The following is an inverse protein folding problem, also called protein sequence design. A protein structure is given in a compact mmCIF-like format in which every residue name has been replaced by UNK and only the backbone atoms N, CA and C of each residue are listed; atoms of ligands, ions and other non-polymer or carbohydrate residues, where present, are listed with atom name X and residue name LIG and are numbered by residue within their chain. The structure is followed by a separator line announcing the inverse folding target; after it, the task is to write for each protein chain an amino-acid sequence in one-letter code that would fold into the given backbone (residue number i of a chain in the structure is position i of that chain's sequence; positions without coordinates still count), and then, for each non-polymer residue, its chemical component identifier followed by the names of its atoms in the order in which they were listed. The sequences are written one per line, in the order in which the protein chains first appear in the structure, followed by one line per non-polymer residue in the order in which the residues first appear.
data_IF_039119317269
#
_entry.id   IF_039119317269
#
_cell.length_a   1.000
_cell.length_b   1.000
_cell.length_c   1.000
_cell.angle_alpha   90.00
_cell.angle_beta   90.00
_cell.angle_gamma   90.00
#
_symmetry.space_group_name_H-M   'P 1'
#
loop_
_entity.id
_entity.type
_entity.pdbx_description
1 polymer ?
#
# COMPACT_ATOMS: atom_id res chain seq x y z
N UNK A 1 15.63 -6.02 4.19
CA UNK A 1 14.65 -5.97 3.88
C UNK A 1 13.57 -6.60 2.84
N UNK A 2 12.41 -6.58 2.57
CA UNK A 2 11.46 -7.31 1.16
C UNK A 2 10.26 -6.52 1.33
N UNK A 3 10.87 -6.02 -0.23
CA UNK A 3 9.38 -5.49 -0.44
C UNK A 3 8.91 -6.01 -1.52
N UNK A 4 7.67 -6.57 -1.49
CA UNK A 4 6.31 -7.52 -2.59
C UNK A 4 4.73 -6.54 -3.02
N UNK A 5 4.53 -7.02 -3.69
CA UNK A 5 3.19 -6.72 -4.39
C UNK A 5 1.97 -5.97 -2.93
N UNK A 6 2.16 -6.98 -1.98
CA UNK A 6 1.04 -6.36 -0.60
C UNK A 6 1.88 -5.56 0.11
N UNK A 7 2.79 -5.33 0.53
CA UNK A 7 3.58 -4.42 1.59
C UNK A 7 3.12 -2.75 0.62
N UNK A 8 3.41 -3.10 -1.27
CA UNK A 8 4.07 -2.22 -1.85
C UNK A 8 2.38 -1.18 -2.02
N UNK A 9 1.44 -2.12 -2.35
CA UNK A 9 0.52 -2.10 -2.07
C UNK A 9 -0.40 -1.21 -1.46
N UNK A 10 -0.19 -1.65 0.14
CA UNK A 10 -0.83 -1.60 1.24
C UNK A 10 -0.09 0.20 1.59
N UNK A 11 1.35 0.14 1.72
CA UNK A 11 2.12 1.55 1.56
C UNK A 11 1.43 2.70 0.80
N UNK A 12 1.07 2.35 -0.74
CA UNK A 12 0.68 3.40 -1.16
C UNK A 12 -0.64 3.64 -0.98
N UNK A 13 -1.77 3.07 -0.18
CA UNK A 13 -2.79 3.07 -0.06
C UNK A 13 -2.89 3.68 1.16
N UNK A 14 -1.99 3.74 2.04
CA UNK A 14 -1.72 4.51 3.56
C UNK A 14 -1.72 5.65 3.08
N UNK A 15 -0.64 5.94 2.27
CA UNK A 15 0.07 7.32 1.74
C UNK A 15 -0.91 7.83 0.88
N UNK A 16 -1.85 7.70 0.05
CA UNK A 16 -3.31 8.30 -0.39
C UNK A 16 -4.32 8.83 0.91
N UNK A 17 -4.28 7.98 1.71
CA UNK A 17 -4.98 7.96 2.75
C UNK A 17 -4.65 9.00 3.53
N UNK A 18 -3.62 9.01 3.90
CA UNK A 18 -2.71 10.32 4.87
C UNK A 18 -2.80 11.68 3.84
N UNK A 19 -2.98 11.16 2.61
CA UNK A 19 -2.51 12.89 2.26
C UNK A 19 -4.17 13.29 2.08
N UNK A 20 -5.21 12.10 1.71
CA UNK A 20 -6.58 12.61 2.03
C UNK A 20 -7.09 13.29 2.97
N UNK A 21 -6.63 12.81 4.34
CA UNK A 21 -7.06 13.29 5.35
C UNK A 21 -6.61 14.86 6.26
N UNK A 22 -5.62 15.06 5.23
CA UNK A 22 -5.20 16.55 5.52
C UNK A 22 -5.65 17.75 4.19
N UNK A 23 -6.25 16.90 3.54
CA UNK A 23 -6.87 17.72 2.33
C UNK A 23 -8.10 18.66 3.23
N UNK A 24 -8.62 18.06 4.13
CA UNK A 24 -9.72 18.90 4.76
C UNK A 24 -9.09 19.52 5.96
N UNK A 25 -7.87 19.74 6.41
CA UNK A 25 -7.39 20.52 7.44
C UNK A 25 -6.33 21.64 6.89
N UNK A 26 -6.18 21.82 5.45
CA UNK A 26 -5.41 22.45 4.94
C UNK A 26 -5.83 23.95 4.29
N UNK A 27 -5.32 25.14 4.34
CA UNK A 27 -5.42 26.34 4.26
C UNK A 27 -4.79 26.81 2.62
N UNK A 28 -3.76 25.88 3.02
CA UNK A 28 -2.78 26.23 2.01
C UNK A 28 -1.45 24.93 1.28
N UNK A 29 -1.40 24.54 0.17
CA UNK A 29 -0.77 23.28 -0.10
C UNK A 29 -1.64 22.14 -0.39
N UNK A 30 -2.96 22.45 -0.30
CA UNK A 30 -4.02 21.74 -0.96
C UNK A 30 -3.44 20.55 -2.59
N UNK A 31 -2.80 21.53 -3.37
CA UNK A 31 -2.69 20.54 -4.66
C UNK A 31 -1.29 19.79 -4.40
N UNK A 32 -0.70 20.13 -3.86
CA UNK A 32 0.60 19.13 -3.59
C UNK A 32 -0.21 17.90 -2.92
N UNK A 33 -0.97 17.97 -2.09
CA UNK A 33 -1.40 16.86 -1.16
C UNK A 33 -2.57 16.03 -2.56
N UNK A 34 -3.51 16.98 -3.54
CA UNK A 34 -4.49 15.64 -4.05
C UNK A 34 -3.49 15.20 -5.14
N UNK A 35 -2.07 16.26 -5.48
CA UNK A 35 -1.18 14.85 -6.65
C UNK A 35 -0.72 13.87 -6.04
N UNK A 36 -0.66 14.34 -4.64
CA UNK A 36 0.39 12.92 -4.40
C UNK A 36 -0.68 11.69 -3.80
N UNK A 37 -2.35 12.18 -3.11
CA UNK A 37 -3.01 11.27 -3.46
C UNK A 37 -3.39 10.49 -4.64
N UNK A 38 -3.59 11.52 -5.17
CA UNK A 38 -3.97 10.94 -6.78
C UNK A 38 -2.71 9.75 -7.55
N UNK A 39 -1.74 9.96 -7.08
CA UNK A 39 -0.65 9.41 -7.33
C UNK A 39 -0.65 8.00 -6.73
N UNK A 40 -0.47 8.39 -5.37
CA UNK A 40 -0.39 6.58 -4.49
C UNK A 40 -1.75 6.02 -4.94
N UNK A 41 -2.59 6.55 -5.27
CA UNK A 41 -4.33 6.04 -4.69
C UNK A 41 -3.59 5.05 -6.50
N UNK A 42 -3.74 5.93 -7.43
CA UNK A 42 -3.36 4.83 -8.58
C UNK A 42 -2.07 3.63 -8.50
N UNK A 43 -1.09 4.09 -8.00
CA UNK A 43 -0.24 3.15 -7.96
C UNK A 43 -0.70 1.82 -6.89
N UNK A 44 -1.48 1.99 -5.77
CA UNK A 44 -2.43 1.29 -4.88
C UNK A 44 -2.77 0.01 -5.51
N UNK A 45 -3.75 0.59 -6.26
CA UNK A 45 -5.06 -0.04 -7.14
C UNK A 45 -4.17 -1.19 -8.08
N UNK A 46 -3.18 0.05 -9.02
CA UNK A 46 -2.28 -0.82 -9.31
C UNK A 46 -2.21 -2.08 -9.31
N UNK A 47 -1.08 -1.73 -8.23
CA UNK A 47 -0.70 -3.22 -7.56
C UNK A 47 -1.18 -4.27 -6.49
N UNK A 48 -2.70 -3.80 -6.09
CA UNK A 48 -3.42 -4.66 -5.44
C UNK A 48 -4.10 -5.54 -6.29
N UNK A 49 -4.42 -5.21 -7.84
CA UNK A 49 -4.92 -5.69 -8.50
C UNK A 49 -4.21 -6.73 -9.52
N UNK A 50 -2.81 -6.15 -9.42
CA UNK A 50 -1.75 -7.29 -10.04
C UNK A 50 -1.45 -8.87 -8.82
N UNK A 51 -1.66 -8.32 -7.25
CA UNK A 51 -1.51 -8.96 -6.40
C UNK A 51 -2.98 -10.29 -6.57
N UNK A 52 -3.73 -9.41 -6.93
CA UNK A 52 -4.67 -11.13 -7.15
C UNK A 52 -4.95 -11.66 -8.20
N UNK A 53 -4.24 -11.06 -9.52
CA UNK A 53 -4.19 -11.69 -10.69
C UNK A 53 -3.13 -13.08 -10.05
N UNK A 54 -2.09 -12.29 -9.88
CA UNK A 54 -1.05 -13.22 -9.28
C UNK A 54 -1.30 -14.38 -7.94
N UNK A 55 -2.44 -14.36 -7.34
CA UNK A 55 -2.52 -15.09 -6.09
C UNK A 55 -3.24 -15.88 -6.78
N UNK A 56 -4.05 -16.00 -7.86
CA UNK A 56 -4.81 -16.84 -8.97
C UNK A 56 -3.77 -17.69 -9.86
N UNK A 57 -2.51 -16.75 -10.39
CA UNK A 57 -1.72 -17.67 -10.98
C UNK A 57 -0.58 -16.22 -11.72
N UNK A 58 0.67 -16.54 -11.43
CA UNK A 58 1.59 -15.57 -11.54
C UNK A 58 1.87 -14.63 -13.09
N UNK A 59 1.57 -15.84 -14.37
CA UNK A 59 1.29 -15.88 -15.36
C UNK A 59 0.53 -14.38 -15.90
N UNK A 60 -0.85 -14.55 -15.27
CA UNK A 60 -1.80 -14.04 -15.33
C UNK A 60 -1.65 -12.19 -14.96
N UNK A 61 -0.17 -11.88 -14.82
CA UNK A 61 0.42 -10.61 -14.30
C UNK A 61 1.20 -10.01 -15.61
N UNK A 62 1.48 -10.65 -16.17
CA UNK A 62 1.84 -10.58 -17.48
C UNK A 62 1.60 -10.17 -18.38
N UNK A 63 2.53 -9.07 -19.62
CA UNK A 63 1.41 -8.82 -20.64
C UNK A 63 1.76 -9.77 -21.99
N UNK A 64 3.02 -10.47 -21.92
CA UNK A 64 3.28 -11.59 -22.47
C UNK A 64 3.65 -12.90 -21.96
N UNK A 65 3.01 -14.18 -22.33
CA UNK A 65 2.88 -15.18 -21.57
C UNK A 65 3.47 -16.29 -22.08
N UNK A 66 4.47 -15.90 -23.39
CA UNK A 66 5.53 -16.39 -23.70
C UNK A 66 6.69 -16.24 -23.61
N UNK A 67 6.87 -14.73 -23.05
CA UNK A 67 7.90 -14.26 -22.98
C UNK A 67 8.41 -14.56 -21.22
N UNK A 68 7.13 -14.67 -20.57
CA UNK A 68 6.99 -15.35 -19.10
C UNK A 68 7.67 -16.98 -19.05
N UNK A 69 7.12 -17.75 -20.25
CA UNK A 69 7.14 -19.22 -19.92
C UNK A 69 8.91 -19.31 -20.48
N UNK A 70 9.14 -18.90 -21.11
CA UNK A 70 10.76 -18.52 -21.60
C UNK A 70 11.56 -18.28 -20.51
N UNK A 71 10.96 -17.57 -19.66
CA UNK A 71 11.49 -16.98 -18.38
C UNK A 71 11.47 -17.85 -17.16
N UNK A 72 10.50 -18.66 -17.08
CA UNK A 72 10.26 -19.38 -15.82
C UNK A 72 11.35 -21.00 -16.10
N UNK A 73 10.99 -21.31 -17.77
CA UNK A 73 11.76 -22.52 -17.66
C UNK A 73 13.28 -22.30 -17.26
N UNK A 74 14.05 -21.16 -17.43
CA UNK A 74 15.46 -21.05 -17.13
C UNK A 74 15.47 -20.80 -15.98
N UNK A 75 14.58 -20.11 -15.11
CA UNK A 75 14.42 -19.88 -13.37
C UNK A 75 14.28 -21.30 -12.81
N UNK A 76 14.08 -22.03 -12.87
CA UNK A 76 13.55 -23.46 -13.04
C UNK A 76 15.34 -23.95 -12.80
N UNK A 77 15.82 -24.16 -14.30
CA UNK A 77 17.32 -24.67 -14.32
C UNK A 77 18.08 -24.19 -13.46
N UNK A 78 17.97 -22.87 -13.46
CA UNK A 78 18.73 -22.01 -12.49
C UNK A 78 18.52 -22.37 -10.88
N UNK A 79 17.28 -22.21 -10.54
CA UNK A 79 17.09 -22.59 -9.28
C UNK A 79 16.57 -21.16 -8.59
N UNK A 80 16.42 -20.19 -9.51
CA UNK A 80 16.49 -18.75 -9.40
C UNK A 80 15.16 -18.52 -8.47
N UNK A 81 14.93 -17.58 -7.89
CA UNK A 81 13.72 -16.78 -7.31
C UNK A 81 12.52 -16.28 -7.56
N UNK A 82 13.07 -15.45 -9.00
CA UNK A 82 12.10 -14.93 -9.57
C UNK A 82 12.16 -15.07 -11.29
N UNK A 83 11.29 -14.76 -12.07
CA UNK A 83 11.16 -14.53 -13.44
C UNK A 83 11.70 -13.43 -13.77
N UNK A 84 11.73 -12.35 -12.66
CA UNK A 84 12.24 -11.19 -13.42
C UNK A 84 14.07 -11.19 -12.87
N UNK A 85 14.32 -12.02 -12.21
CA UNK A 85 15.68 -11.96 -12.30
C UNK A 85 16.46 -12.88 -14.08
N UNK A 86 16.08 -13.80 -14.39
CA UNK A 86 15.73 -14.39 -15.50
C UNK A 86 15.65 -13.27 -16.96
N UNK A 87 14.46 -11.98 -16.72
CA UNK A 87 14.59 -11.58 -17.74
C UNK A 87 13.77 -10.10 -17.39
N UNK A 88 14.48 -9.36 -16.72
CA UNK A 88 14.33 -8.31 -16.19
C UNK A 88 13.03 -6.99 -17.15
N UNK A 89 13.35 -7.39 -18.16
CA UNK A 89 12.54 -6.82 -19.64
C UNK A 89 11.04 -6.95 -19.40
N UNK A 90 10.47 -8.08 -18.67
CA UNK A 90 9.19 -8.10 -18.79
C UNK A 90 8.32 -7.52 -18.39
N UNK A 91 7.73 -7.17 -19.10
CA UNK A 91 6.18 -6.27 -18.81
C UNK A 91 5.24 -7.00 -17.92
N UNK A 92 4.90 -5.90 -17.19
CA UNK A 92 3.75 -6.34 -16.23
C UNK A 92 2.28 -5.59 -17.00
N UNK A 93 0.89 -6.00 -16.69
CA UNK A 93 0.05 -5.69 -17.68
C UNK A 93 -0.45 -4.40 -16.66
N UNK A 94 -1.21 -3.39 -17.63
CA UNK A 94 -1.11 -2.15 -16.68
C UNK A 94 -2.78 -2.66 -15.59
N UNK A 95 -3.33 -1.26 -15.15
CA UNK A 95 -4.28 -1.70 -14.31
C UNK A 95 -5.99 -2.12 -15.46
N UNK A 96 -5.81 -1.41 -16.49
CA UNK A 96 -7.12 -1.73 -17.18
C UNK A 96 -7.51 -3.59 -17.30
N UNK A 97 -5.96 -3.53 -18.09
CA UNK A 97 -5.73 -4.97 -18.62
C UNK A 97 -5.96 -5.90 -17.34
N UNK A 98 -5.07 -5.62 -15.89
CA UNK A 98 -5.24 -6.00 -14.75
C UNK A 98 -7.13 -6.87 -14.43
N UNK A 99 -7.82 -5.47 -14.40
CA UNK A 99 -9.21 -5.49 -14.02
C UNK A 99 -9.87 -6.57 -15.28
N UNK A 100 -9.61 -6.29 -16.06
CA UNK A 100 -10.08 -7.18 -17.71
C UNK A 100 -9.98 -8.45 -17.25
N UNK A 101 -8.92 -8.58 -16.48
CA UNK A 101 -8.66 -10.38 -16.64
C UNK A 101 -8.75 -10.59 -15.40
N UNK A 102 -8.97 -9.88 -14.16
CA UNK A 102 -9.42 -10.43 -12.80
C UNK A 102 -11.50 -10.51 -13.48
N UNK A 103 -12.38 -9.74 -14.08
CA UNK A 103 -13.71 -10.24 -14.26
C UNK A 103 -13.51 -11.38 -15.20
N UNK A 104 -12.90 -11.52 -16.25
CA UNK A 104 -13.05 -12.37 -17.61
C UNK A 104 -12.16 -13.77 -16.88
N UNK A 105 -11.03 -13.87 -16.40
CA UNK A 105 -10.24 -15.18 -16.49
C UNK A 105 -10.30 -15.87 -14.22
N UNK A 106 -10.51 -14.74 -13.77
CA UNK A 106 -10.62 -14.91 -11.94
C UNK A 106 -12.15 -14.71 -11.53
N UNK A 107 -13.09 -14.53 -12.62
CA UNK A 107 -14.54 -15.02 -11.88
C UNK A 107 -15.16 -13.63 -10.73
N UNK A 108 -14.11 -12.83 -11.01
CA UNK A 108 -13.89 -11.30 -9.57
C UNK A 108 -14.46 -10.42 -10.08
N UNK A 109 -15.93 -10.23 -9.60
CA UNK A 109 -16.19 -8.71 -10.30
C UNK A 109 -16.09 -7.31 -9.65
N UNK A 110 -16.01 -6.78 -10.36
CA UNK A 110 -15.71 -4.98 -10.27
C UNK A 110 -17.16 -4.49 -10.30
N UNK A 111 -17.74 -3.49 -9.95
CA UNK A 111 -18.40 -2.96 -9.69
C UNK A 111 -18.29 -1.65 -10.55
N UNK A 112 -19.45 -1.48 -11.38
CA UNK A 112 -18.93 -0.33 -12.11
C UNK A 112 -19.18 1.06 -11.81
N UNK A 113 -19.41 1.22 -10.69
CA UNK A 113 -19.30 2.58 -9.83
C UNK A 113 -17.87 2.60 -9.44
N UNK A 114 -16.93 1.36 -9.42
CA UNK A 114 -15.45 1.16 -8.84
C UNK A 114 -14.77 1.72 -10.17
N UNK A 115 -15.15 0.81 -11.66
CA UNK A 115 -14.71 0.76 -12.81
C UNK A 115 -14.34 2.46 -12.92
N UNK A 116 -15.60 3.20 -12.66
CA UNK A 116 -15.95 4.71 -13.35
C UNK A 116 -15.22 5.53 -12.57
N UNK A 117 -15.15 5.14 -11.18
CA UNK A 117 -13.66 6.48 -10.21
C UNK A 117 -12.23 5.86 -10.50
N UNK A 118 -12.01 4.60 -10.68
CA UNK A 118 -10.42 4.25 -10.98
C UNK A 118 -10.45 4.69 -12.45
N UNK A 119 -11.17 5.00 -13.44
CA UNK A 119 -10.97 5.28 -14.68
C UNK A 119 -10.70 6.66 -14.65
N UNK A 120 -11.67 7.70 -14.25
CA UNK A 120 -11.88 9.19 -13.57
C UNK A 120 -10.34 9.84 -13.06
N UNK A 121 -9.61 8.71 -11.97
CA UNK A 121 -8.64 9.30 -11.43
C UNK A 121 -7.72 8.97 -12.22
N UNK A 122 -7.15 7.59 -13.03
CA UNK A 122 -6.11 7.64 -13.65
C UNK A 122 -5.92 8.59 -15.39
N UNK A 123 -7.34 8.85 -15.72
CA UNK A 123 -7.11 10.36 -16.60
C UNK A 123 -6.72 11.50 -15.52
N UNK A 124 -6.89 11.75 -14.59
CA UNK A 124 -7.04 12.74 -14.12
C UNK A 124 -5.47 12.91 -13.43
N UNK A 125 -4.90 11.75 -13.32
CA UNK A 125 -3.32 11.49 -13.43
C UNK A 125 -2.49 11.22 -14.00
N UNK A 126 -2.79 10.86 -15.11
CA UNK A 126 -2.32 11.79 -17.02
C UNK A 126 -1.86 12.99 -17.15
N UNK A 127 -3.29 13.87 -16.68
CA UNK A 127 -3.47 15.11 -16.66
C UNK A 127 -2.38 15.74 -15.82
N UNK A 128 -2.63 15.61 -14.97
CA UNK A 128 -1.91 16.34 -13.76
C UNK A 128 0.23 15.91 -13.63
N UNK A 129 0.06 14.47 -14.10
CA UNK A 129 1.39 14.22 -14.27
C UNK A 129 2.21 14.66 -15.69
N UNK A 130 1.61 14.36 -16.52
CA UNK A 130 2.35 15.00 -17.97
C UNK A 130 1.90 15.88 -18.69
N UNK A 131 0.84 16.51 -18.15
CA UNK A 131 0.22 17.89 -18.57
C UNK A 131 -0.02 18.88 -17.84
N UNK A 132 -0.46 20.19 -18.25
CA UNK A 132 -0.82 20.71 -17.49
C UNK A 132 -2.50 20.71 -17.14
N UNK A 133 -2.78 21.13 -16.13
CA UNK A 133 -4.44 21.43 -15.70
C UNK A 133 -4.41 22.51 -15.26
N UNK A 134 -5.88 23.51 -14.96
CA UNK A 134 -6.22 24.60 -14.61
C UNK A 134 -7.19 24.31 -14.08
N UNK A 135 -7.74 24.22 -12.68
CA UNK A 135 -8.84 23.96 -11.91
C UNK A 135 -9.35 24.78 -11.05
N UNK A 136 -10.42 25.47 -11.31
CA UNK A 136 -11.34 26.24 -10.44
C UNK A 136 -11.62 25.36 -9.23
N UNK A 137 -11.83 26.30 -7.92
CA UNK A 137 -12.38 26.17 -6.96
C UNK A 137 -13.32 24.69 -6.69
N UNK A 138 -14.69 25.02 -7.65
CA UNK A 138 -15.44 23.38 -7.39
C UNK A 138 -14.96 22.40 -8.20
N UNK A 139 -14.11 22.94 -9.41
CA UNK A 139 -13.38 21.36 -9.68
C UNK A 139 -12.29 20.81 -8.99
N UNK A 140 -12.06 21.38 -8.11
CA UNK A 140 -11.11 21.07 -7.40
C UNK A 140 -11.74 20.11 -5.71
N UNK A 141 -12.37 20.97 -5.54
CA UNK A 141 -13.47 20.27 -4.15
C UNK A 141 -14.33 18.82 -4.76
N UNK A 142 -14.64 18.72 -6.38
CA UNK A 142 -15.44 17.70 -6.90
C UNK A 142 -14.12 16.53 -7.10
N UNK A 143 -12.55 16.66 -7.10
CA UNK A 143 -11.83 16.16 -7.81
C UNK A 143 -11.56 15.69 -6.28
N UNK A 144 -11.61 16.09 -5.27
CA UNK A 144 -11.28 15.75 -3.26
C UNK A 144 -12.58 14.35 -3.26
N UNK A 145 -13.83 14.79 -3.96
CA UNK A 145 -14.71 13.79 -3.28
C UNK A 145 -14.62 12.28 -4.24
N UNK A 146 -14.60 12.55 -5.11
CA UNK A 146 -14.33 11.47 -6.05
C UNK A 146 -12.12 10.61 -5.83
N UNK A 147 -11.75 11.29 -5.14
CA UNK A 147 -10.48 10.54 -4.75
C UNK A 147 -11.38 9.62 -3.33
N UNK A 148 -11.83 10.39 -2.15
CA UNK A 148 -11.89 9.91 -1.03
C UNK A 148 -13.33 8.72 -1.20
N UNK A 149 -13.96 9.09 -2.61
CA UNK A 149 -14.87 7.68 -2.93
C UNK A 149 -14.36 6.54 -3.50
N UNK A 150 -13.44 6.82 -4.11
CA UNK A 150 -12.35 5.60 -4.85
C UNK A 150 -11.38 5.18 -3.47
N UNK A 151 -10.78 5.95 -3.02
CA UNK A 151 -10.07 5.70 -1.73
C UNK A 151 -11.19 4.57 -0.65
N UNK A 152 -12.24 4.69 -0.76
CA UNK A 152 -13.72 3.96 0.04
C UNK A 152 -13.28 2.37 -0.62
N UNK A 153 -13.75 2.49 -1.56
CA UNK A 153 -14.26 1.55 -2.86
C UNK A 153 -13.36 1.11 -3.21
N UNK A 154 -11.85 1.36 -3.19
CA UNK A 154 -10.91 0.79 -2.93
C UNK A 154 -10.32 -0.36 -1.79
N UNK A 155 -10.74 0.29 -0.84
CA UNK A 155 -10.71 -0.13 0.84
C UNK A 155 -11.88 -1.50 0.85
N UNK A 156 -12.73 -1.16 0.53
CA UNK A 156 -14.01 -2.19 0.05
C UNK A 156 -13.56 -3.53 -0.45
N UNK A 157 -13.08 -3.09 -1.40
CA UNK A 157 -12.66 -4.19 -2.55
C UNK A 157 -11.67 -5.12 -2.64
N UNK A 158 -10.62 -4.49 -1.63
CA UNK A 158 -9.27 -5.61 -1.62
C UNK A 158 -9.78 -6.11 -0.12
N UNK A 159 -10.60 -5.36 0.76
CA UNK A 159 -11.09 -6.21 1.94
C UNK A 159 -11.47 -7.81 1.71
N UNK A 160 -12.53 -7.37 0.80
CA UNK A 160 -12.94 -8.90 0.36
C UNK A 160 -12.45 -9.71 0.34
N UNK A 161 -11.30 -9.36 -0.35
CA UNK A 161 -10.54 -10.38 -1.57
C UNK A 161 -9.45 -10.14 -1.12
N UNK A 162 -8.88 -9.83 -0.25
CA UNK A 162 -7.30 -9.91 0.06
C UNK A 162 -7.46 -9.63 1.53
N UNK A 163 -6.55 -11.30 1.97
CA UNK A 163 -6.58 -11.12 3.65
C UNK A 163 -5.25 -10.19 3.93
N UNK A 164 -5.65 -9.23 4.85
CA UNK A 164 -5.12 -8.85 5.83
C UNK A 164 -4.86 -7.51 5.79
N UNK A 165 -5.95 -6.82 4.73
CA UNK A 165 -5.59 -5.42 4.26
C UNK A 165 -6.51 -4.68 5.17
N UNK A 166 -6.69 -4.84 6.28
CA UNK A 166 -7.29 -4.23 7.57
C UNK A 166 -6.37 -4.04 8.72
N UNK A 167 -5.90 -5.07 8.51
CA UNK A 167 -4.83 -5.12 10.16
C UNK A 167 -3.96 -4.44 9.48
N UNK A 168 -3.58 -4.49 8.35
CA UNK A 168 -1.79 -3.71 7.82
C UNK A 168 -2.60 -2.46 7.50
N UNK A 169 -3.46 -1.59 6.92
CA UNK A 169 -3.95 -0.43 7.27
C UNK A 169 -4.04 0.18 8.86
N UNK A 170 -4.63 -0.88 9.96
CA UNK A 170 -4.27 -0.45 11.30
C UNK A 170 -2.86 0.07 11.39
N UNK A 171 -2.25 -1.16 11.42
CA UNK A 171 -0.73 -1.21 11.74
C UNK A 171 0.25 0.18 11.25
N UNK A 172 -0.57 0.61 10.23
CA UNK A 172 -0.33 1.56 9.12
C UNK A 172 0.08 3.39 9.89
N UNK A 173 -1.52 3.11 11.37
CA UNK A 173 -1.83 4.50 11.61
C UNK A 173 -0.33 5.12 12.57
N UNK A 174 0.54 3.78 12.89
CA UNK A 174 1.57 4.21 13.80
C UNK A 174 3.16 3.82 13.09
N UNK A 175 3.79 5.49 12.50
CA UNK A 175 4.79 5.10 11.93
C UNK A 175 5.71 5.33 13.55
N UNK A 176 6.58 4.35 13.71
CA UNK A 176 7.38 4.58 15.26
C UNK A 176 8.57 5.29 14.39
N UNK A 177 8.42 6.54 14.19
CA UNK A 177 9.95 7.13 13.96
C UNK A 177 11.59 6.35 15.03
N UNK A 178 12.91 6.13 14.31
CA UNK A 178 13.70 5.59 15.07
C UNK A 178 13.95 6.57 16.90
N UNK A 179 13.57 7.62 16.77
CA UNK A 179 13.70 8.16 17.86
C UNK A 179 12.72 7.92 18.54
N UNK A 180 11.32 7.38 18.28
CA UNK A 180 9.92 6.73 19.25
C UNK A 180 10.44 5.43 19.32
N UNK A 181 11.20 4.78 18.79
CA UNK A 181 11.34 3.71 19.42
C UNK A 181 12.99 3.45 20.22
N UNK A 182 13.64 4.08 19.83
CA UNK A 182 14.64 4.50 20.98
C UNK A 182 14.21 5.06 22.18
N UNK A 183 13.62 6.01 22.34
CA UNK A 183 12.68 6.62 23.29
C UNK A 183 12.01 5.30 24.01
N UNK A 184 11.60 4.14 23.36
CA UNK A 184 10.29 3.35 24.23
C UNK A 184 11.36 2.34 24.68
N UNK A 185 12.19 1.95 23.74
CA UNK A 185 13.70 1.07 24.44
C UNK A 185 14.44 1.78 25.98
N UNK A 186 14.52 2.85 25.45
CA UNK A 186 15.19 3.87 26.89
C UNK A 186 14.40 3.87 28.44
N UNK A 187 12.95 4.02 27.87
CA UNK A 187 11.65 3.46 28.54
C UNK A 187 11.80 2.07 29.27
N UNK A 188 11.87 1.29 28.66
CA UNK A 188 11.99 -0.03 29.34
C UNK A 188 13.03 -0.47 29.73
N UNK A 189 14.20 0.07 29.42
CA UNK A 189 15.56 -0.07 29.97
C UNK A 189 15.39 0.19 31.72
N UNK A 190 15.07 1.51 31.53
CA UNK A 190 14.76 2.23 32.62
C UNK A 190 13.55 1.67 33.76
N UNK A 191 12.53 1.50 33.59
CA UNK A 191 11.71 0.61 34.23
C UNK A 191 12.43 -1.00 34.79
N UNK A 192 12.99 -1.66 33.78
CA UNK A 192 13.50 -3.05 34.01
C UNK A 192 14.62 -2.58 35.15
N UNK A 193 15.54 -1.66 34.90
CA UNK A 193 16.31 -0.98 35.96
C UNK A 193 15.78 -0.99 37.32
N UNK A 194 14.76 -0.04 37.51
CA UNK A 194 13.85 0.57 38.51
C UNK A 194 13.53 -0.53 39.02
N UNK A 195 12.81 -1.74 38.76
CA UNK A 195 12.05 -2.87 39.07
C UNK A 195 13.55 -3.41 39.81
N UNK A 196 14.68 -3.78 39.05
CA UNK A 196 15.70 -4.73 39.87
C UNK A 196 16.11 -3.70 41.07
N UNK A 197 16.06 -2.89 40.84
CA UNK A 197 16.70 -1.66 42.18
C UNK A 197 15.75 -2.00 43.14
N UNK A 198 14.43 -2.05 42.86
CA UNK A 198 13.25 -2.12 43.82
C UNK A 198 13.29 -3.53 45.08
N UNK A 199 13.75 -4.15 43.94
CA UNK A 199 14.06 -5.92 44.06
C UNK A 199 14.84 -6.35 45.26
N UNK A 200 16.10 -5.53 44.63
CA UNK A 200 17.02 -5.51 45.44
C UNK A 200 17.42 -4.87 46.73
N UNK A 201 16.29 -3.58 46.75
CA UNK A 201 15.99 -2.99 47.81
C UNK A 201 15.31 -3.50 49.27
N UNK A 202 14.48 -4.66 48.35
CA UNK A 202 13.44 -5.06 49.50
C UNK A 202 14.54 -6.99 49.89
N UNK A 203 15.04 -7.19 49.15
CA UNK A 203 15.83 -8.02 49.92
C UNK A 203 16.98 -7.66 50.41
N UNK A 204 17.43 -6.46 50.65
CA UNK A 204 18.22 -6.04 51.48
C UNK A 204 17.29 -5.39 52.83
N UNK A 205 16.26 -5.32 53.21
CA UNK A 205 15.24 -5.10 53.82
C UNK A 205 14.65 -6.26 54.19
N UNK A 206 15.42 -7.79 53.64
CA UNK A 206 14.93 -8.86 53.99
C UNK A 206 15.49 -9.85 55.24
N UNK A 207 17.02 -9.54 54.92
CA UNK A 207 18.30 -9.53 55.56
C UNK A 207 18.52 -9.05 57.45
N UNK A 208 17.35 -7.86 57.67
CA UNK A 208 17.36 -7.48 58.56
C UNK A 208 16.33 -8.04 60.12
N UNK A 209 17.36 -9.12 60.75
CA UNK A 209 16.67 -10.14 62.47
C UNK A 209 15.63 -11.12 62.00
N UNK A 210 16.78 -12.18 62.18
CA UNK A 210 16.45 -13.07 63.49
C UNK A 210 17.52 -12.91 64.48
#
# INVERSE_FOLDING_TARGET
MRFNLLTNGIDSLKASFVSIRKLDELAEGVEHNIKDTLIHLNHANEILFKLMLKNQKEYLMFEDISNYMKAKSVMLQQGKSSVLEINPKLKTVNFSTAINRIELLCDIEVSSEFKGALDYLNKKRNQIMHFEIDLNRDEVNELIEKLKICQNLSIEFFNEHLNGIAMLMHAARFEVTVQDFLSELAHDEAEESYIDFMESAYEDAGEGKW
#
